data_IF_303748901393
#
_entry.id   IF_303748901393
#
_cell.length_a   1.000
_cell.length_b   1.000
_cell.length_c   1.000
_cell.angle_alpha   90.00
_cell.angle_beta   90.00
_cell.angle_gamma   90.00
#
_symmetry.space_group_name_H-M   'P 1'
#
loop_
_entity.id
_entity.type
_entity.pdbx_description
1 polymer ?
#
# COMPACT_ATOMS: atom_id res chain seq x y z
N UNK A 1 3.00 25.35 49.14
CA UNK A 1 2.86 24.97 47.87
C UNK A 1 2.00 23.16 48.07
N UNK A 2 1.45 22.97 47.50
CA UNK A 2 1.13 21.48 47.57
C UNK A 2 2.23 20.60 46.77
N UNK A 3 2.27 19.42 47.36
CA UNK A 3 3.19 18.51 47.21
C UNK A 3 3.12 17.89 45.17
N UNK A 4 4.29 18.49 44.95
CA UNK A 4 4.45 18.29 43.63
C UNK A 4 5.41 17.03 42.88
N UNK A 5 5.02 16.13 42.33
CA UNK A 5 5.53 14.98 42.02
C UNK A 5 5.83 14.78 40.08
N UNK A 6 7.01 14.24 39.82
CA UNK A 6 7.29 14.06 38.30
C UNK A 6 6.90 12.66 38.04
N UNK A 7 6.05 11.59 37.43
CA UNK A 7 5.34 11.03 36.54
C UNK A 7 6.63 10.50 35.76
N UNK A 8 7.11 9.55 35.64
CA UNK A 8 8.10 8.55 34.32
C UNK A 8 7.40 7.48 34.53
N UNK A 9 7.16 7.72 32.73
CA UNK A 9 6.72 6.82 32.15
C UNK A 9 7.87 5.51 31.28
N UNK A 10 8.06 4.45 31.96
CA UNK A 10 9.59 3.77 31.77
C UNK A 10 8.93 2.49 31.51
N UNK A 11 10.14 1.81 30.59
CA UNK A 11 9.95 0.84 29.99
C UNK A 11 9.34 -0.60 31.09
N UNK A 12 9.44 -0.51 32.24
CA UNK A 12 9.61 -1.21 33.27
C UNK A 12 8.45 -0.50 34.40
N UNK A 13 7.75 0.22 34.05
CA UNK A 13 6.97 0.54 35.09
C UNK A 13 6.25 2.12 34.32
N UNK A 14 5.44 2.71 35.71
CA UNK A 14 5.73 3.90 35.25
C UNK A 14 5.85 4.40 36.86
N UNK A 15 6.84 5.94 37.25
CA UNK A 15 7.21 5.54 38.89
C UNK A 15 7.23 6.96 39.43
N UNK A 16 7.37 7.47 40.06
CA UNK A 16 6.63 8.84 40.60
C UNK A 16 7.77 9.36 41.34
N UNK A 17 8.20 10.60 41.26
CA UNK A 17 9.26 11.30 41.97
C UNK A 17 9.39 12.38 42.07
N UNK A 18 9.41 12.48 43.86
CA UNK A 18 9.59 14.30 43.99
C UNK A 18 11.11 14.93 43.72
N UNK A 19 10.55 16.41 44.09
CA UNK A 19 11.90 17.11 43.17
C UNK A 19 13.37 16.84 43.69
N UNK A 20 13.62 16.36 44.53
CA UNK A 20 14.95 15.44 45.79
C UNK A 20 15.05 14.30 44.81
N UNK A 21 14.64 13.65 43.68
CA UNK A 21 14.59 11.98 43.12
C UNK A 21 14.61 11.13 43.66
N UNK A 22 13.91 11.43 44.96
CA UNK A 22 13.20 10.49 45.67
C UNK A 22 11.95 9.62 44.69
N UNK A 23 11.71 8.33 45.38
CA UNK A 23 11.19 7.56 44.69
C UNK A 23 9.50 7.62 45.63
N UNK A 24 8.64 8.35 45.29
CA UNK A 24 7.76 8.41 46.41
C UNK A 24 6.28 7.24 46.05
N UNK A 25 6.19 6.55 44.82
CA UNK A 25 5.40 5.97 44.81
C UNK A 25 5.62 5.01 43.59
N UNK A 26 5.16 3.72 42.69
CA UNK A 26 5.45 3.39 41.29
C UNK A 26 4.62 2.54 41.37
N UNK A 27 4.50 1.77 39.66
CA UNK A 27 3.59 0.66 39.43
C UNK A 27 4.69 0.07 38.73
N UNK A 28 5.05 -1.93 38.46
CA UNK A 28 5.63 -2.61 37.77
C UNK A 28 5.09 -2.81 37.43
N UNK A 29 5.25 -3.11 35.86
CA UNK A 29 4.66 -3.57 34.33
C UNK A 29 5.10 -5.03 34.79
N UNK A 30 4.00 -5.97 34.18
CA UNK A 30 4.26 -7.22 33.94
C UNK A 30 6.12 -7.86 33.29
N UNK A 31 6.56 -8.64 33.80
CA UNK A 31 7.24 -9.45 33.06
C UNK A 31 7.43 -10.20 31.95
N UNK A 32 6.23 -10.44 32.10
CA UNK A 32 5.63 -11.37 30.63
C UNK A 32 5.71 -10.74 29.55
N UNK A 33 6.53 -11.63 28.41
CA UNK A 33 7.19 -10.50 27.14
C UNK A 33 5.69 -9.75 26.53
N UNK A 34 4.84 -10.40 26.46
CA UNK A 34 3.39 -10.07 25.49
C UNK A 34 2.99 -9.25 26.93
N UNK A 35 2.55 -9.42 27.99
CA UNK A 35 1.61 -8.33 28.60
C UNK A 35 2.67 -7.12 28.42
N UNK A 36 4.15 -7.41 29.03
CA UNK A 36 5.14 -6.16 28.81
C UNK A 36 5.17 -5.37 27.08
N UNK A 37 4.96 -6.12 26.20
CA UNK A 37 4.86 -5.62 24.85
C UNK A 37 2.83 -4.60 25.09
N UNK A 38 2.45 -5.12 25.81
CA UNK A 38 0.98 -4.76 24.89
C UNK A 38 1.40 -3.15 26.24
N UNK A 39 1.75 -3.09 27.07
CA UNK A 39 1.60 -1.88 27.56
C UNK A 39 2.79 -0.70 26.72
N UNK A 40 3.97 -1.12 26.15
CA UNK A 40 5.17 -0.48 25.31
C UNK A 40 4.26 0.13 23.91
N UNK A 41 3.38 -0.76 23.52
CA UNK A 41 2.62 -0.24 22.21
C UNK A 41 1.87 0.62 22.76
N UNK A 42 0.17 0.26 24.00
CA UNK A 42 -0.27 1.61 24.32
C UNK A 42 0.95 2.81 24.66
N UNK A 43 1.95 2.97 24.77
CA UNK A 43 2.41 3.90 25.40
C UNK A 43 3.10 5.01 23.67
N UNK A 44 3.80 3.69 22.89
CA UNK A 44 4.03 4.17 21.58
C UNK A 44 2.68 5.05 20.85
N UNK A 45 1.46 4.06 20.73
CA UNK A 45 0.70 4.66 20.32
C UNK A 45 -0.54 5.77 20.61
N UNK A 46 0.06 6.55 21.82
CA UNK A 46 -0.18 7.67 22.62
C UNK A 46 -1.18 7.49 23.16
N UNK A 47 -1.35 6.19 23.70
CA UNK A 47 -2.51 5.72 24.62
C UNK A 47 -1.75 5.86 26.06
N UNK A 48 -3.03 5.93 27.11
CA UNK A 48 -2.78 5.90 28.29
C UNK A 48 -3.02 4.88 29.34
N UNK A 49 -2.00 4.42 30.17
CA UNK A 49 -1.86 3.47 30.86
C UNK A 49 -2.98 3.16 31.59
N UNK A 50 -3.51 2.11 32.26
CA UNK A 50 -4.74 2.30 33.43
C UNK A 50 -3.38 2.37 34.52
N UNK A 51 -2.16 1.88 34.43
CA UNK A 51 -1.23 1.92 35.80
C UNK A 51 -0.80 3.53 36.24
N UNK A 52 -1.22 4.27 34.69
CA UNK A 52 -0.74 5.67 34.89
C UNK A 52 -1.91 6.30 36.14
N UNK A 53 -3.04 5.84 36.13
CA UNK A 53 -4.12 6.65 36.26
C UNK A 53 -4.29 5.82 37.89
N UNK A 54 -4.19 4.63 38.12
CA UNK A 54 -3.96 4.39 39.08
C UNK A 54 -2.68 4.58 40.15
N UNK A 55 -1.78 4.87 39.56
CA UNK A 55 -0.39 5.71 40.65
C UNK A 55 -0.98 7.18 41.12
N UNK A 56 -1.16 7.84 40.01
CA UNK A 56 -1.92 8.92 40.26
C UNK A 56 -2.90 8.92 41.21
N UNK A 57 -3.93 8.32 41.20
CA UNK A 57 -4.86 8.46 42.22
C UNK A 57 -4.87 7.60 43.52
N UNK A 58 -3.51 7.20 43.61
CA UNK A 58 -2.50 6.28 45.11
C UNK A 58 -2.74 7.89 45.43
N UNK A 59 -1.82 9.01 44.53
CA UNK A 59 -0.74 9.81 44.67
C UNK A 59 -1.70 10.81 45.28
N UNK A 60 -2.83 11.57 44.50
CA UNK A 60 -4.09 11.99 45.24
C UNK A 60 -4.36 11.50 46.52
N UNK A 61 -5.04 10.61 46.71
CA UNK A 61 -5.58 10.07 48.11
C UNK A 61 -4.14 10.69 49.27
N UNK A 62 -2.97 10.66 48.92
CA UNK A 62 -1.87 11.07 49.74
C UNK A 62 -1.38 12.42 49.79
N UNK A 63 -2.46 13.51 48.87
CA UNK A 63 -2.14 14.46 49.07
C UNK A 63 -1.37 15.67 48.24
N UNK A 64 -0.91 14.76 47.09
CA UNK A 64 -0.67 15.20 46.14
C UNK A 64 -1.30 15.95 45.05
N UNK A 65 -1.06 17.28 44.57
CA UNK A 65 -1.96 17.66 43.77
C UNK A 65 -0.82 18.42 42.06
N UNK A 66 0.11 18.61 41.89
CA UNK A 66 0.67 19.04 40.56
C UNK A 66 1.74 18.06 40.49
N UNK A 67 0.99 17.67 38.73
CA UNK A 67 2.02 16.18 38.62
C UNK A 67 2.79 16.56 37.15
N UNK A 68 3.82 16.58 37.10
CA UNK A 68 4.86 16.73 35.30
C UNK A 68 4.73 15.58 35.12
N UNK A 69 4.78 15.59 33.54
CA UNK A 69 4.42 14.07 32.85
C UNK A 69 5.49 14.88 31.97
N UNK A 70 5.96 13.47 30.91
CA UNK A 70 6.58 13.83 29.51
C UNK A 70 5.93 13.58 28.13
N UNK A 71 4.36 13.57 28.86
CA UNK A 71 3.35 13.33 27.54
C UNK A 71 2.24 13.91 27.71
N UNK A 72 2.08 14.96 26.39
CA UNK A 72 0.71 15.79 26.33
C UNK A 72 -0.53 14.76 26.63
N UNK A 73 -0.74 13.72 26.07
CA UNK A 73 -1.48 12.80 25.85
C UNK A 73 -1.97 12.48 27.47
N UNK A 74 -0.83 11.85 28.06
CA UNK A 74 -1.02 11.63 29.68
C UNK A 74 -1.48 12.97 30.59
N UNK A 75 -0.91 13.74 30.50
CA UNK A 75 -0.94 14.82 31.16
C UNK A 75 -2.72 15.24 30.83
N UNK A 76 -2.80 15.35 29.45
CA UNK A 76 -4.77 15.69 29.32
C UNK A 76 -5.55 15.02 29.89
N UNK A 77 -5.50 13.71 29.88
CA UNK A 77 -6.13 12.41 29.93
C UNK A 77 -6.37 12.71 31.59
N UNK A 78 -4.88 12.79 32.49
CA UNK A 78 -5.09 12.70 34.08
C UNK A 78 -5.77 13.65 34.44
N UNK A 79 -5.91 15.07 33.81
CA UNK A 79 -5.93 16.16 33.95
C UNK A 79 -7.66 16.34 33.72
N UNK A 80 -8.45 16.02 33.18
CA UNK A 80 -9.80 15.67 32.97
C UNK A 80 -10.35 14.44 33.10
N UNK A 81 -9.87 13.21 33.80
CA UNK A 81 -10.48 12.25 34.97
C UNK A 81 -9.90 12.11 35.97
N UNK A 82 -9.25 12.72 36.50
CA UNK A 82 -8.65 13.42 37.98
C UNK A 82 -8.90 14.04 38.92
N UNK A 83 -8.72 15.48 37.99
CA UNK A 83 -9.20 16.61 38.40
C UNK A 83 -7.93 17.31 39.11
N UNK A 84 -6.72 16.81 39.12
CA UNK A 84 -5.31 17.92 39.12
C UNK A 84 -4.92 18.48 38.37
N UNK A 85 -4.18 18.70 39.16
CA UNK A 85 -3.23 20.05 38.60
C UNK A 85 -1.41 19.21 37.36
N UNK A 86 -1.54 19.58 36.15
CA UNK A 86 -1.02 19.20 35.52
C UNK A 86 0.27 19.76 34.62
N UNK A 87 1.34 19.82 34.81
CA UNK A 87 1.99 20.33 33.38
C UNK A 87 3.02 19.69 32.72
N UNK A 88 2.95 19.80 31.60
CA UNK A 88 4.20 18.94 30.48
C UNK A 88 5.38 19.80 30.84
N UNK A 89 6.11 19.12 30.94
CA UNK A 89 8.25 19.01 30.62
C UNK A 89 8.56 17.55 29.75
N UNK A 90 9.26 17.48 28.57
CA UNK A 90 9.34 16.70 27.58
C UNK A 90 11.38 17.03 26.98
N UNK A 91 12.10 16.49 27.24
CA UNK A 91 12.01 15.28 28.57
C UNK A 91 12.15 16.23 29.92
N UNK A 92 11.95 15.75 31.30
CA UNK A 92 11.65 16.22 32.34
C UNK A 92 13.38 16.26 32.58
N UNK A 93 13.89 17.31 33.51
CA UNK A 93 14.91 17.16 33.83
C UNK A 93 15.37 15.69 34.53
N UNK A 94 14.24 15.05 35.82
CA UNK A 94 14.32 13.74 36.52
C UNK A 94 14.51 12.57 35.62
N UNK A 95 13.50 12.60 34.43
CA UNK A 95 13.73 11.73 33.65
C UNK A 95 14.70 11.83 32.71
N UNK A 96 15.46 12.30 32.29
CA UNK A 96 17.00 12.03 31.80
C UNK A 96 17.58 11.93 32.82
N UNK A 97 17.81 12.05 34.30
CA UNK A 97 18.86 11.47 35.07
C UNK A 97 18.23 10.33 34.90
N UNK A 98 17.15 9.44 35.06
CA UNK A 98 16.78 8.20 35.20
C UNK A 98 16.86 7.16 34.14
N UNK A 99 17.15 8.10 32.68
CA UNK A 99 17.49 7.27 31.76
C UNK A 99 18.77 7.16 31.60
N UNK A 100 19.88 7.65 32.25
CA UNK A 100 21.40 7.38 31.92
C UNK A 100 21.53 5.68 32.32
N UNK A 101 20.76 5.28 33.94
CA UNK A 101 21.04 4.08 33.95
C UNK A 101 19.82 3.00 34.43
N UNK A 102 18.75 3.39 33.27
CA UNK A 102 17.31 2.44 33.71
C UNK A 102 17.57 1.09 33.90
N UNK A 103 18.83 0.29 33.82
CA UNK A 103 19.05 -0.83 34.51
C UNK A 103 19.22 -1.00 35.82
N UNK A 104 19.95 0.58 36.61
CA UNK A 104 20.21 0.11 37.82
C UNK A 104 18.58 0.48 38.54
N UNK A 105 17.84 1.54 38.19
CA UNK A 105 16.88 2.03 38.77
C UNK A 105 15.43 0.87 38.76
N UNK A 106 15.67 -0.04 37.96
CA UNK A 106 14.85 -1.13 37.51
C UNK A 106 15.09 -2.26 38.82
N UNK A 107 16.50 -2.73 39.07
CA UNK A 107 16.86 -3.32 40.14
C UNK A 107 16.77 -2.99 41.42
N UNK A 108 16.83 -1.48 41.20
CA UNK A 108 16.51 -0.61 42.89
C UNK A 108 14.80 -0.59 42.95
N UNK A 109 13.98 -0.36 41.76
CA UNK A 109 12.45 -0.79 42.40
C UNK A 109 12.07 -2.33 42.26
N UNK A 110 12.68 -3.36 42.39
CA UNK A 110 13.09 -5.07 42.46
C UNK A 110 12.06 -5.46 41.22
N UNK A 111 12.35 -4.48 39.42
CA UNK A 111 11.88 -5.17 38.64
C UNK A 111 12.90 -6.18 38.24
N UNK A 112 13.87 -6.18 38.55
CA UNK A 112 14.66 -7.61 38.11
C UNK A 112 15.92 -7.50 38.94
N UNK A 113 16.28 -8.64 39.09
CA UNK A 113 17.22 -9.11 40.51
C UNK A 113 18.96 -8.83 39.62
N UNK A 114 18.89 -9.08 38.37
CA UNK A 114 20.28 -8.61 38.33
C UNK A 114 20.03 -7.86 36.41
N UNK A 115 20.86 -7.00 36.13
CA UNK A 115 21.23 -6.48 34.61
C UNK A 115 20.60 -7.52 33.89
N UNK A 116 21.53 -9.12 34.07
CA UNK A 116 21.48 -9.57 32.32
C UNK A 116 19.87 -10.10 32.79
N UNK A 117 18.91 -10.33 33.87
CA UNK A 117 17.55 -10.74 33.77
C UNK A 117 16.75 -9.32 33.25
N UNK A 118 17.01 -8.03 33.39
CA UNK A 118 16.52 -7.17 33.12
C UNK A 118 16.70 -7.04 31.72
N UNK A 119 17.62 -7.41 30.82
CA UNK A 119 18.07 -6.88 29.55
C UNK A 119 17.36 -8.08 28.65
N UNK A 120 16.92 -9.38 29.41
CA UNK A 120 16.66 -10.23 29.21
C UNK A 120 14.75 -10.51 28.54
N UNK A 121 14.38 -9.33 29.42
CA UNK A 121 13.00 -9.36 30.27
C UNK A 121 12.59 -8.29 28.88
N UNK A 122 13.51 -7.20 28.55
CA UNK A 122 13.34 -5.96 28.03
C UNK A 122 13.22 -7.00 26.47
N UNK A 123 14.06 -7.49 26.33
CA UNK A 123 14.16 -8.04 24.37
C UNK A 123 13.44 -8.81 24.43
N UNK A 124 13.12 -9.94 25.16
CA UNK A 124 12.24 -10.43 24.82
C UNK A 124 10.42 -9.72 24.35
N UNK A 125 10.56 -8.19 25.17
CA UNK A 125 9.08 -7.51 25.31
C UNK A 125 9.37 -6.69 23.62
N UNK A 126 10.28 -6.33 23.46
CA UNK A 126 10.52 -5.75 22.52
C UNK A 126 11.02 -6.49 21.58
N UNK A 127 11.07 -7.93 21.07
CA UNK A 127 10.47 -8.66 19.57
C UNK A 127 9.17 -8.94 19.87
N UNK A 128 8.31 -9.10 21.33
CA UNK A 128 6.83 -9.06 21.06
C UNK A 128 6.26 -7.89 20.19
N UNK A 129 6.68 -6.85 20.92
CA UNK A 129 6.23 -5.53 20.37
C UNK A 129 6.67 -5.60 18.53
N UNK A 130 7.57 -5.34 18.17
CA UNK A 130 7.90 -5.91 16.58
C UNK A 130 7.36 -6.65 16.35
N UNK A 131 7.19 -8.14 16.24
CA UNK A 131 6.18 -8.97 16.14
C UNK A 131 4.94 -8.67 16.11
N UNK A 132 4.17 -7.63 16.34
CA UNK A 132 2.99 -7.49 16.65
C UNK A 132 2.54 -6.13 15.38
N UNK A 133 4.21 -5.27 15.30
CA UNK A 133 3.89 -3.85 14.45
C UNK A 133 3.83 -4.79 12.94
N UNK A 134 4.90 -5.82 13.08
CA UNK A 134 4.91 -6.68 11.56
C UNK A 134 3.56 -7.39 10.96
N UNK A 135 2.90 -7.96 12.63
CA UNK A 135 1.17 -8.27 12.28
C UNK A 135 0.53 -7.58 11.51
N UNK A 136 0.54 -6.23 12.16
CA UNK A 136 -0.70 -5.17 12.00
C UNK A 136 -0.52 -4.63 10.94
N UNK A 137 0.92 -4.69 10.52
CA UNK A 137 1.14 -3.88 9.21
C UNK A 137 0.73 -5.09 7.85
N UNK A 138 1.16 -6.19 8.36
CA UNK A 138 0.61 -7.16 7.23
C UNK A 138 -0.48 -7.49 7.03
N UNK A 139 -1.49 -7.23 8.18
CA UNK A 139 -2.94 -7.60 8.07
C UNK A 139 -3.66 -6.42 7.50
N UNK A 140 -3.46 -5.31 7.02
CA UNK A 140 -3.48 -3.89 6.23
C UNK A 140 -4.34 -4.68 4.86
N UNK A 141 -5.27 -4.01 4.52
CA UNK A 141 -5.94 -5.13 3.09
C UNK A 141 -5.29 -4.33 2.27
N UNK A 142 -4.53 -4.07 2.40
CA UNK A 142 -3.88 -2.71 0.86
C UNK A 142 -2.73 -3.80 0.72
N UNK A 143 -2.08 -4.32 1.59
CA UNK A 143 -0.90 -5.28 1.50
C UNK A 143 -1.14 -6.35 -0.06
N UNK A 144 -2.26 -6.98 0.54
CA UNK A 144 -2.62 -7.81 -0.28
C UNK A 144 -2.87 -7.39 -2.23
N UNK A 145 -3.45 -5.65 -1.96
CA UNK A 145 -3.65 -5.60 -3.16
C UNK A 145 -2.12 -4.83 -3.94
N UNK A 146 -1.50 -4.42 -3.23
CA UNK A 146 -0.02 -4.45 -3.18
C UNK A 146 0.53 -5.79 -4.43
N UNK A 147 0.66 -6.46 -3.64
CA UNK A 147 0.87 -8.15 -4.07
C UNK A 147 0.25 -8.48 -5.45
N UNK A 148 -1.19 -8.15 -5.49
CA UNK A 148 -1.73 -8.74 -6.41
C UNK A 148 -1.48 -7.53 -7.69
N UNK A 149 -1.56 -6.53 -7.41
CA UNK A 149 -0.93 -5.59 -8.48
C UNK A 149 0.45 -6.03 -9.23
N UNK A 150 1.62 -6.31 -8.18
CA UNK A 150 2.76 -6.55 -9.22
C UNK A 150 2.77 -7.76 -9.98
N UNK A 151 1.66 -8.57 -9.34
CA UNK A 151 1.74 -9.94 -9.69
C UNK A 151 1.50 -9.81 -11.25
N UNK A 152 -0.10 -9.02 -11.32
CA UNK A 152 -0.50 -8.84 -12.64
C UNK A 152 0.12 -8.21 -13.69
N UNK A 153 0.82 -7.15 -13.70
CA UNK A 153 1.96 -6.14 -14.11
C UNK A 153 3.08 -7.51 -14.36
N UNK A 154 3.54 -8.11 -13.44
CA UNK A 154 4.59 -9.79 -14.22
C UNK A 154 3.78 -10.37 -15.04
N UNK A 155 2.92 -11.05 -14.80
CA UNK A 155 1.92 -11.44 -15.69
C UNK A 155 1.47 -11.15 -17.43
N UNK A 156 1.51 -9.28 -16.94
CA UNK A 156 1.20 -8.67 -18.62
C UNK A 156 2.24 -9.00 -19.06
N UNK A 157 3.58 -8.96 -18.56
CA UNK A 157 5.08 -8.70 -19.43
C UNK A 157 5.16 -10.19 -19.54
N UNK A 158 5.13 -11.00 -18.89
CA UNK A 158 5.09 -12.85 -19.28
C UNK A 158 4.72 -13.37 -20.49
N UNK A 159 3.01 -12.70 -20.54
CA UNK A 159 2.45 -12.87 -21.76
C UNK A 159 2.82 -12.59 -23.06
N UNK A 160 3.32 -10.77 -22.72
CA UNK A 160 4.12 -10.51 -23.50
C UNK A 160 5.12 -11.06 -24.50
N UNK A 161 5.82 -11.17 -24.06
CA UNK A 161 7.51 -12.27 -24.00
C UNK A 161 6.83 -13.26 -24.72
N UNK A 162 6.35 -14.25 -23.93
CA UNK A 162 5.65 -15.33 -24.92
C UNK A 162 4.97 -15.12 -26.07
N UNK A 163 4.10 -14.26 -26.10
CA UNK A 163 3.72 -13.48 -27.32
C UNK A 163 4.48 -13.66 -28.81
N UNK A 164 5.98 -12.77 -28.25
CA UNK A 164 6.66 -12.28 -29.13
C UNK A 164 7.48 -13.73 -29.49
N UNK A 165 8.07 -14.96 -28.34
CA UNK A 165 8.59 -16.26 -28.86
C UNK A 165 7.43 -16.71 -29.74
N UNK A 166 6.17 -17.20 -29.21
CA UNK A 166 5.56 -17.59 -30.42
C UNK A 166 5.26 -17.46 -31.61
N UNK A 167 5.07 -15.96 -31.76
CA UNK A 167 5.53 -15.23 -33.15
C UNK A 167 6.37 -15.81 -34.03
N UNK A 168 7.34 -16.01 -33.22
CA UNK A 168 8.85 -16.35 -33.83
C UNK A 168 8.55 -18.01 -34.26
N UNK A 169 8.10 -18.65 -33.58
CA UNK A 169 8.26 -19.80 -33.27
C UNK A 169 7.44 -20.91 -34.37
N UNK A 170 6.11 -20.23 -34.05
CA UNK A 170 5.01 -20.60 -35.07
C UNK A 170 5.38 -20.23 -36.17
N UNK A 171 5.97 -19.04 -36.68
CA UNK A 171 5.47 -18.09 -37.47
C UNK A 171 6.97 -19.12 -39.19
N UNK A 172 7.90 -19.94 -37.94
CA UNK A 172 8.27 -20.84 -38.85
C UNK A 172 7.47 -21.74 -40.44
N UNK A 173 5.73 -21.90 -39.47
CA UNK A 173 5.07 -22.49 -40.53
C UNK A 173 3.68 -21.67 -40.58
N UNK A 174 4.18 -20.97 -40.02
CA UNK A 174 2.44 -19.46 -40.46
C UNK A 174 2.94 -18.11 -40.10
N UNK A 175 3.76 -18.00 -40.59
CA UNK A 175 4.20 -15.97 -40.23
C UNK A 175 3.59 -14.93 -40.70
N UNK A 176 2.60 -15.39 -41.48
CA UNK A 176 1.39 -14.23 -41.91
C UNK A 176 0.12 -14.04 -41.15
N UNK A 177 0.33 -14.88 -39.82
CA UNK A 177 -1.17 -15.39 -39.12
C UNK A 177 -0.48 -14.28 -38.00
N UNK A 178 0.48 -13.64 -37.77
CA UNK A 178 0.58 -12.44 -36.66
C UNK A 178 0.22 -11.36 -37.29
N UNK A 179 0.14 -11.02 -38.30
CA UNK A 179 -0.48 -9.68 -39.50
C UNK A 179 -2.04 -9.49 -39.29
N UNK A 180 -2.55 -11.08 -39.60
CA UNK A 180 -3.69 -10.90 -39.26
C UNK A 180 -4.68 -11.20 -38.12
N UNK A 181 -3.72 -11.28 -36.55
CA UNK A 181 -4.34 -11.10 -35.71
C UNK A 181 -4.26 -9.85 -34.91
N UNK A 182 -5.35 -9.19 -34.02
CA UNK A 182 -5.22 -7.98 -33.44
C UNK A 182 -4.77 -8.27 -32.39
N UNK A 183 -5.31 -9.38 -31.73
CA UNK A 183 -4.72 -9.30 -30.04
C UNK A 183 -3.99 -10.57 -29.90
N UNK A 184 -2.86 -11.15 -28.67
CA UNK A 184 -2.07 -12.16 -28.40
C UNK A 184 -3.36 -13.04 -27.59
N UNK A 185 -4.58 -13.24 -27.09
CA UNK A 185 -5.20 -14.08 -27.07
C UNK A 185 -6.02 -14.47 -28.01
N UNK A 186 -6.34 -13.95 -29.11
CA UNK A 186 -6.70 -14.72 -30.46
C UNK A 186 -5.63 -15.34 -31.00
N UNK A 187 -4.44 -14.97 -31.02
CA UNK A 187 -3.49 -15.63 -31.80
C UNK A 187 -3.04 -16.81 -30.96
N UNK A 188 -2.61 -16.85 -29.67
CA UNK A 188 -2.63 -18.10 -28.67
C UNK A 188 -3.89 -19.14 -28.59
N UNK A 189 -5.22 -18.60 -28.96
CA UNK A 189 -6.32 -19.57 -29.39
C UNK A 189 -6.04 -20.25 -30.30
N UNK A 190 -5.86 -19.64 -31.37
CA UNK A 190 -5.74 -20.29 -32.79
C UNK A 190 -4.62 -21.31 -32.70
N UNK A 191 -3.15 -21.27 -32.31
CA UNK A 191 -2.10 -21.83 -32.05
C UNK A 191 -2.51 -22.83 -31.21
N UNK A 192 -2.86 -22.89 -30.15
CA UNK A 192 -3.27 -24.02 -28.79
C UNK A 192 -4.38 -24.94 -29.48
N UNK A 193 -5.49 -24.49 -30.17
CA UNK A 193 -6.84 -25.54 -30.52
C UNK A 193 -6.55 -25.91 -31.92
N UNK A 194 -5.90 -25.15 -32.65
CA UNK A 194 -6.31 -25.66 -34.40
C UNK A 194 -4.61 -26.23 -34.36
N UNK A 195 -3.57 -24.93 -34.48
CA UNK A 195 -2.12 -25.49 -34.30
C UNK A 195 -1.72 -25.74 -36.14
N UNK A 196 -2.74 -26.66 -36.83
CA UNK A 196 -2.92 -27.68 -37.93
C UNK A 196 -3.19 -25.91 -38.97
N UNK A 197 -2.36 -25.57 -40.07
CA UNK A 197 -2.60 -24.68 -41.15
C UNK A 197 -3.85 -25.31 -42.24
N UNK A 198 -3.60 -26.47 -42.20
CA UNK A 198 -4.66 -27.40 -43.12
C UNK A 198 -6.25 -27.61 -42.51
N UNK A 199 -5.98 -27.72 -40.69
CA UNK A 199 -7.27 -27.42 -40.24
C UNK A 199 -8.03 -25.87 -39.75
N UNK A 200 -7.33 -24.83 -39.86
CA UNK A 200 -7.99 -23.33 -39.99
C UNK A 200 -8.65 -23.00 -41.17
N UNK A 201 -9.83 -22.92 -40.60
CA UNK A 201 -10.94 -22.64 -41.60
C UNK A 201 -12.07 -21.90 -40.65
N UNK A 202 -12.86 -21.75 -41.30
CA UNK A 202 -14.32 -20.56 -40.90
C UNK A 202 -14.78 -21.03 -40.09
N UNK A 203 -15.28 -22.96 -39.78
CA UNK A 203 -16.14 -23.12 -38.89
C UNK A 203 -15.13 -23.25 -37.87
N UNK A 204 -14.13 -23.98 -37.87
CA UNK A 204 -13.08 -23.92 -36.40
C UNK A 204 -12.85 -22.58 -35.86
N UNK A 205 -12.42 -21.37 -36.44
CA UNK A 205 -12.35 -20.29 -35.89
C UNK A 205 -13.29 -19.57 -34.90
N UNK A 206 -14.44 -20.02 -36.00
CA UNK A 206 -15.97 -19.63 -35.47
C UNK A 206 -15.87 -20.56 -33.54
N UNK A 207 -15.76 -21.79 -33.87
CA UNK A 207 -15.70 -22.51 -32.88
C UNK A 207 -14.97 -21.90 -31.21
N UNK A 208 -13.79 -21.07 -31.68
CA UNK A 208 -12.75 -20.92 -30.76
C UNK A 208 -13.21 -19.42 -30.48
N UNK A 209 -14.12 -18.73 -30.88
CA UNK A 209 -14.67 -17.70 -30.80
C UNK A 209 -14.09 -16.48 -31.45
N UNK A 210 -12.95 -16.86 -32.19
CA UNK A 210 -12.32 -15.59 -33.30
C UNK A 210 -13.83 -14.89 -34.35
N UNK A 211 -13.60 -13.49 -34.38
CA UNK A 211 -14.49 -12.45 -34.94
C UNK A 211 -14.11 -12.60 -36.32
N UNK A 212 -15.66 -12.34 -37.04
CA UNK A 212 -15.44 -12.74 -38.30
C UNK A 212 -14.33 -11.74 -39.27
N UNK A 213 -13.99 -10.63 -38.15
CA UNK A 213 -12.94 -9.83 -39.28
C UNK A 213 -11.84 -10.51 -39.24
N UNK A 214 -12.15 -11.11 -37.66
CA UNK A 214 -10.16 -11.77 -37.57
C UNK A 214 -10.25 -12.93 -39.14
N UNK A 215 -11.25 -13.88 -38.46
CA UNK A 215 -11.16 -15.02 -39.59
C UNK A 215 -11.03 -14.51 -40.83
N UNK A 216 -11.65 -13.42 -41.53
CA UNK A 216 -11.71 -13.00 -42.82
C UNK A 216 -9.51 -13.27 -43.23
N UNK A 217 -9.13 -12.21 -42.36
CA UNK A 217 -8.22 -11.95 -42.39
C UNK A 217 -6.99 -13.06 -42.00
N UNK A 218 -7.54 -14.00 -41.60
CA UNK A 218 -6.64 -15.03 -41.47
C UNK A 218 -6.74 -15.91 -42.80
N UNK A 219 -7.95 -16.46 -43.01
CA UNK A 219 -7.91 -17.01 -44.07
C UNK A 219 -7.51 -16.97 -45.70
N UNK A 220 -7.23 -15.32 -45.57
CA UNK A 220 -6.04 -14.30 -46.83
C UNK A 220 -5.17 -14.58 -46.24
N UNK A 221 -4.62 -14.77 -44.87
CA UNK A 221 -3.07 -14.81 -45.09
C UNK A 221 -2.34 -16.07 -45.01
N UNK A 222 -3.43 -17.30 -45.11
CA UNK A 222 -3.32 -18.56 -45.81
C UNK A 222 -3.19 -18.64 -46.96
N UNK A 223 -3.54 -17.85 -47.88
CA UNK A 223 -3.38 -18.20 -49.32
C UNK A 223 -1.92 -17.67 -49.64
N UNK A 224 -1.49 -16.73 -48.96
CA UNK A 224 -0.30 -16.08 -49.14
C UNK A 224 1.05 -16.81 -48.24
N UNK A 225 0.79 -17.87 -47.60
CA UNK A 225 1.89 -18.72 -46.61
C UNK A 225 3.22 -18.96 -47.21
N UNK A 226 4.07 -18.51 -46.59
CA UNK A 226 5.29 -19.00 -47.29
C UNK A 226 6.07 -19.87 -46.20
N UNK A 227 5.18 -20.65 -45.81
CA UNK A 227 5.97 -21.20 -44.34
C UNK A 227 6.48 -22.52 -44.43
N UNK A 228 7.44 -23.21 -43.90
CA UNK A 228 7.80 -24.44 -44.05
C UNK A 228 7.39 -25.57 -43.62
N UNK A 229 7.07 -26.61 -43.79
CA UNK A 229 6.34 -27.54 -43.21
C UNK A 229 6.89 -28.50 -42.07
N UNK A 230 5.97 -28.58 -41.14
CA UNK A 230 6.34 -28.52 -39.80
C UNK A 230 5.98 -30.14 -39.31
N UNK A 231 6.81 -30.81 -38.37
CA UNK A 231 6.33 -31.86 -38.18
C UNK A 231 5.32 -32.01 -36.59
N UNK A 232 5.06 -32.99 -36.42
CA UNK A 232 4.24 -33.04 -35.78
C UNK A 232 4.46 -33.21 -34.28
N UNK A 233 6.02 -33.55 -33.68
CA UNK A 233 6.23 -32.83 -32.65
C UNK A 233 6.49 -31.46 -32.33
N UNK A 234 7.15 -31.20 -33.25
CA UNK A 234 7.62 -30.09 -32.92
C UNK A 234 6.23 -28.92 -32.66
N UNK A 235 5.58 -29.29 -33.22
CA UNK A 235 3.78 -28.89 -33.58
C UNK A 235 3.36 -28.71 -32.32
N UNK A 236 3.19 -29.98 -31.51
CA UNK A 236 3.21 -30.32 -30.44
C UNK A 236 3.30 -29.51 -29.38
N UNK A 237 4.66 -29.50 -29.31
CA UNK A 237 5.65 -28.20 -28.18
C UNK A 237 4.94 -26.78 -27.92
N UNK A 238 4.72 -26.51 -29.30
CA UNK A 238 4.48 -25.01 -29.56
C UNK A 238 2.75 -25.33 -29.20
N UNK A 239 1.99 -25.89 -29.53
CA UNK A 239 0.64 -25.94 -29.06
C UNK A 239 0.49 -25.99 -27.69
N UNK A 240 1.19 -26.82 -26.41
CA UNK A 240 1.78 -26.68 -25.14
C UNK A 240 1.94 -25.46 -24.51
N UNK A 241 3.34 -25.15 -25.34
CA UNK A 241 3.33 -23.59 -24.74
C UNK A 241 2.22 -22.54 -25.11
N UNK A 242 1.60 -22.46 -26.19
CA UNK A 242 0.40 -21.38 -26.17
C UNK A 242 -0.94 -22.10 -25.38
N UNK A 243 -1.25 -23.02 -25.13
CA UNK A 243 -2.28 -23.95 -24.04
C UNK A 243 -1.89 -23.05 -22.75
N UNK A 244 -0.60 -23.14 -22.08
CA UNK A 244 0.01 -22.70 -21.10
C UNK A 244 -0.18 -20.92 -20.93
N UNK A 245 0.17 -20.60 -21.83
CA UNK A 245 0.22 -19.04 -21.92
C UNK A 245 -1.90 -18.55 -21.64
N UNK A 246 -2.35 -19.33 -22.55
CA UNK A 246 -3.80 -19.19 -22.38
C UNK A 246 -4.32 -19.38 -20.68
N UNK A 247 -3.61 -20.60 -19.86
CA UNK A 247 -3.88 -20.67 -18.31
C UNK A 247 -3.73 -18.89 -17.90
N UNK A 248 -2.30 -18.25 -18.26
CA UNK A 248 -1.78 -17.37 -17.46
C UNK A 248 -2.36 -15.98 -17.94
N UNK A 249 -3.19 -15.62 -19.43
CA UNK A 249 -4.39 -14.73 -19.64
C UNK A 249 -5.51 -15.08 -18.15
N UNK A 250 -5.74 -16.61 -18.50
CA UNK A 250 -6.97 -16.64 -17.96
C UNK A 250 -7.18 -16.24 -16.35
N UNK A 251 -5.73 -16.71 -16.00
CA UNK A 251 -5.15 -16.17 -14.19
C UNK A 251 -5.22 -14.87 -13.89
N UNK A 252 -4.68 -14.03 -15.13
CA UNK A 252 -4.62 -12.35 -14.99
C UNK A 252 -5.73 -11.93 -14.93
N UNK A 253 -7.19 -12.00 -15.66
CA UNK A 253 -8.67 -12.32 -15.29
C UNK A 253 -8.93 -12.20 -14.12
N UNK A 254 -8.74 -13.03 -13.66
CA UNK A 254 -8.75 -13.59 -12.37
C UNK A 254 -8.44 -12.74 -11.09
N UNK A 255 -7.05 -12.35 -11.39
CA UNK A 255 -6.53 -11.34 -10.58
C UNK A 255 -7.15 -10.23 -10.78
N UNK A 256 -7.17 -9.72 -11.93
CA UNK A 256 -8.06 -8.00 -12.23
C UNK A 256 -9.41 -7.86 -11.18
N UNK A 257 -10.33 -9.25 -11.10
CA UNK A 257 -11.56 -9.49 -10.68
C UNK A 257 -10.69 -9.64 -9.60
N UNK A 258 -10.23 -9.91 -8.59
CA UNK A 258 -9.82 -10.05 -7.62
C UNK A 258 -9.46 -8.57 -6.70
N UNK A 259 -8.41 -7.74 -7.73
CA UNK A 259 -8.29 -6.79 -6.93
C UNK A 259 -9.60 -5.84 -7.30
N UNK A 260 -10.29 -5.38 -8.26
CA UNK A 260 -11.64 -4.62 -8.40
C UNK A 260 -12.36 -5.06 -7.04
N UNK A 261 -12.92 -6.41 -6.41
CA UNK A 261 -13.53 -6.21 -5.62
C UNK A 261 -12.63 -6.21 -4.34
N UNK A 262 -11.08 -6.73 -3.82
CA UNK A 262 -10.34 -5.57 -3.20
C UNK A 262 -9.97 -3.82 -2.47
N UNK A 263 -10.35 -3.58 -4.21
CA UNK A 263 -10.42 -1.96 -3.65
C UNK A 263 -11.39 -1.31 -3.77
N UNK A 264 -12.90 -1.91 -4.22
CA UNK A 264 -13.56 -1.82 -3.42
C UNK A 264 -14.48 -1.53 -2.51
N UNK A 265 -13.65 -2.53 -1.46
CA UNK A 265 -13.62 -2.61 -0.23
C UNK A 265 -12.53 -1.56 0.49
N UNK A 266 -11.40 -1.61 0.49
CA UNK A 266 -10.34 -0.65 0.79
C UNK A 266 -10.37 0.47 0.46
N UNK A 267 -11.43 1.00 -0.92
CA UNK A 267 -11.12 2.38 -1.58
C UNK A 267 -11.15 2.60 -2.25
N UNK A 268 -13.02 2.78 -2.06
CA UNK A 268 -14.25 2.67 -2.72
C UNK A 268 -14.02 4.51 -3.52
N UNK A 269 -13.27 5.46 -2.96
CA UNK A 269 -13.40 6.72 -3.57
C UNK A 269 -12.39 6.91 -4.56
N UNK A 270 -11.45 6.07 -4.61
CA UNK A 270 -10.24 5.74 -6.08
C UNK A 270 -11.05 5.03 -6.58
N UNK A 271 -11.74 3.92 -6.01
CA UNK A 271 -12.27 2.84 -7.24
C UNK A 271 -13.06 4.14 -7.93
N UNK A 272 -13.88 4.80 -7.73
CA UNK A 272 -14.89 5.39 -9.11
C UNK A 272 -14.19 6.89 -9.28
N UNK A 273 -12.95 7.13 -8.82
CA UNK A 273 -12.79 8.14 -9.73
C UNK A 273 -11.56 7.29 -11.01
N UNK A 274 -11.11 6.28 -10.54
CA UNK A 274 -9.72 5.83 -11.48
C UNK A 274 -9.84 4.80 -11.87
N UNK A 275 -10.71 4.20 -11.23
CA UNK A 275 -10.66 2.35 -11.45
C UNK A 275 -10.39 1.65 -11.03
N UNK A 276 -10.46 0.23 -10.69
CA UNK A 276 -9.38 -0.66 -9.81
C UNK A 276 -8.22 -0.73 -9.89
N UNK A 277 -7.54 -0.80 -11.41
CA UNK A 277 -6.31 -1.15 -11.68
C UNK A 277 -5.37 -0.03 -11.50
N UNK A 278 -6.10 1.09 -11.75
CA UNK A 278 -4.83 2.30 -11.70
C UNK A 278 -5.39 2.58 -10.31
N UNK A 279 -6.19 2.97 -9.53
CA UNK A 279 -6.32 2.91 -7.97
C UNK A 279 -5.07 1.97 -6.86
N UNK A 280 -5.17 0.59 -7.70
CA UNK A 280 -4.43 -0.38 -7.12
C UNK A 280 -2.77 -0.02 -7.44
N UNK A 281 -2.90 0.65 -8.73
CA UNK A 281 -1.28 0.79 -8.98
C UNK A 281 -0.93 1.95 -8.35
N UNK A 282 -1.55 2.82 -7.97
CA UNK A 282 -1.32 4.38 -7.14
C UNK A 282 -1.33 3.43 -5.74
N UNK A 283 -1.74 2.82 -5.21
CA UNK A 283 -1.80 2.41 -3.63
C UNK A 283 -0.27 1.40 -3.65
N UNK A 284 -0.12 0.45 -5.01
CA UNK A 284 1.68 -0.42 -4.67
C UNK A 284 2.66 1.07 -4.70
N UNK A 285 2.32 1.90 -5.92
CA UNK A 285 3.64 2.82 -6.15
C UNK A 285 3.85 3.81 -4.49
N UNK A 286 3.01 4.12 -3.77
CA UNK A 286 2.68 4.58 -2.36
C UNK A 286 3.32 3.68 -1.54
N UNK A 287 3.12 2.90 -1.24
CA UNK A 287 3.99 1.84 -0.39
C UNK A 287 2.69 1.44 0.19
N UNK A 288 1.32 1.80 -0.31
CA UNK A 288 0.11 1.68 0.96
C UNK A 288 -0.90 3.03 0.91
N UNK A 289 -2.37 2.61 1.06
CA UNK A 289 -2.94 3.79 1.28
C UNK A 289 -2.82 5.14 1.93
N UNK A 290 -2.45 4.10 3.14
CA UNK A 290 -2.08 5.52 4.50
C UNK A 290 -1.25 6.24 3.57
N UNK A 291 -0.24 5.66 3.05
CA UNK A 291 1.43 5.99 2.58
C UNK A 291 0.98 7.48 1.53
N UNK A 292 -0.01 7.26 0.41
CA UNK A 292 -0.67 7.51 -0.78
C UNK A 292 -1.28 8.54 0.32
N UNK A 293 -2.23 8.56 1.16
CA UNK A 293 -3.63 9.75 1.87
C UNK A 293 -2.17 11.01 2.36
N UNK A 294 -1.18 10.42 2.83
CA UNK A 294 -0.29 11.66 2.88
C UNK A 294 0.27 12.13 1.94
N UNK A 295 0.68 11.58 0.98
CA UNK A 295 0.85 12.75 -0.39
C UNK A 295 0.09 13.66 -0.75
N UNK A 296 0.96 15.05 -1.16
CA UNK A 296 0.51 16.08 -1.85
C UNK A 296 0.12 15.58 -2.80
N UNK A 297 -1.00 16.62 -3.87
CA UNK A 297 -1.49 16.64 -5.19
C UNK A 297 -0.70 16.45 -6.26
N UNK A 298 0.72 17.16 -5.60
CA UNK A 298 1.68 17.33 -6.31
C UNK A 298 2.48 16.40 -7.54
N UNK A 299 3.11 15.30 -5.51
CA UNK A 299 3.36 14.04 -6.02
C UNK A 299 2.53 13.23 -6.51
N UNK A 300 1.39 12.92 -5.77
CA UNK A 300 0.30 11.94 -6.80
C UNK A 300 0.17 12.54 -8.57
N UNK A 301 0.38 13.70 -8.94
CA UNK A 301 0.43 13.82 -10.27
C UNK A 301 1.48 13.07 -11.24
N UNK A 302 2.77 13.68 -10.29
CA UNK A 302 3.98 12.41 -11.21
C UNK A 302 4.50 11.24 -10.57
N UNK A 303 3.54 10.94 -9.78
CA UNK A 303 4.03 9.13 -9.02
C UNK A 303 3.85 8.08 -10.20
N UNK A 304 4.72 7.62 -10.94
CA UNK A 304 5.60 6.55 -11.39
C UNK A 304 6.23 7.03 -12.59
N UNK A 305 6.53 8.78 -12.53
CA UNK A 305 7.42 9.59 -13.78
C UNK A 305 8.60 9.71 -12.40
N UNK A 306 9.41 9.44 -11.60
CA UNK A 306 10.38 9.64 -10.79
C UNK A 306 11.05 9.99 -11.58
N UNK A 307 12.04 8.82 -12.36
CA UNK A 307 13.11 8.83 -13.14
C UNK A 307 13.38 10.12 -13.81
N UNK A 308 11.87 10.34 -14.90
CA UNK A 308 12.18 12.05 -15.54
C UNK A 308 12.40 13.22 -14.23
N UNK A 309 11.14 13.04 -13.36
CA UNK A 309 11.26 13.95 -12.64
C UNK A 309 12.65 14.42 -11.55
N UNK A 310 13.06 13.34 -11.79
CA UNK A 310 14.91 13.26 -10.87
C UNK A 310 15.89 14.01 -11.60
N UNK A 311 15.69 13.65 -13.31
CA UNK A 311 16.45 13.62 -14.26
C UNK A 311 16.14 15.56 -14.19
N UNK A 312 15.33 15.76 -14.48
CA UNK A 312 14.25 17.50 -14.90
C UNK A 312 15.22 18.03 -13.37
N UNK A 313 14.61 17.25 -12.33
CA UNK A 313 15.30 18.94 -10.90
C UNK A 313 16.80 18.59 -11.02
N UNK A 314 17.66 17.85 -11.71
CA UNK A 314 18.94 17.32 -11.77
C UNK A 314 19.50 18.28 -12.64
N UNK A 315 19.07 18.19 -14.07
CA UNK A 315 19.59 19.06 -15.16
C UNK A 315 18.90 20.63 -15.35
N UNK A 316 17.81 20.94 -14.31
CA UNK A 316 17.09 21.72 -14.75
C UNK A 316 16.17 21.91 -15.80
N UNK A 317 15.57 20.72 -16.25
CA UNK A 317 15.10 20.41 -17.25
C UNK A 317 13.44 20.51 -16.90
N UNK A 318 12.42 20.57 -18.04
CA UNK A 318 11.08 20.54 -18.04
C UNK A 318 10.76 19.02 -17.57
N UNK A 319 9.73 19.44 -15.90
CA UNK A 319 9.48 18.38 -15.33
C UNK A 319 8.26 17.41 -15.98
N UNK A 320 7.95 16.09 -15.70
CA UNK A 320 6.77 15.44 -15.94
C UNK A 320 6.36 15.83 -15.79
N UNK A 321 4.39 15.69 -17.01
CA UNK A 321 3.61 16.52 -16.53
C UNK A 321 2.30 15.66 -15.71
N UNK A 322 2.71 14.29 -15.87
CA UNK A 322 2.11 13.32 -15.26
C UNK A 322 3.05 12.05 -14.97
N UNK A 323 2.22 11.55 -14.48
CA UNK A 323 2.84 9.75 -13.83
C UNK A 323 1.93 8.56 -14.41
N UNK A 324 1.71 7.90 -13.50
CA UNK A 324 0.64 6.78 -13.51
C UNK A 324 -0.75 6.60 -14.06
N UNK A 325 -1.29 8.21 -13.51
CA UNK A 325 -2.55 8.58 -13.83
C UNK A 325 -2.57 9.06 -15.13
N UNK A 326 -1.59 9.06 -16.15
CA UNK A 326 -2.09 9.12 -17.61
C UNK A 326 -2.66 7.88 -18.30
N UNK A 327 -2.24 6.90 -17.20
CA UNK A 327 -3.18 5.72 -17.79
C UNK A 327 -4.83 6.24 -17.92
N UNK A 328 -5.27 7.45 -16.68
CA UNK A 328 -6.77 7.01 -16.93
C UNK A 328 -7.01 7.87 -18.48
N UNK A 329 -8.49 7.17 -18.52
CA UNK A 329 -8.79 7.47 -20.20
C UNK A 329 -8.91 9.23 -21.01
N UNK A 330 -9.24 10.25 -19.79
CA UNK A 330 -9.47 11.32 -19.99
C UNK A 330 -8.32 12.13 -20.22
N UNK A 331 -7.26 11.58 -19.89
CA UNK A 331 -6.51 12.62 -19.79
C UNK A 331 -5.18 11.94 -21.01
N UNK A 332 -5.56 10.34 -21.63
CA UNK A 332 -5.10 10.05 -22.46
C UNK A 332 -5.32 10.45 -23.85
N UNK A 333 -6.43 10.21 -23.71
CA UNK A 333 -7.66 10.94 -25.53
C UNK A 333 -7.66 12.37 -25.28
N UNK A 334 -7.31 12.87 -24.16
CA UNK A 334 -7.27 14.56 -24.20
C UNK A 334 -6.09 15.18 -24.91
N UNK A 335 -5.94 16.28 -25.46
CA UNK A 335 -4.85 17.50 -26.45
C UNK A 335 -3.65 17.50 -25.36
N UNK A 336 -2.21 16.75 -26.18
CA UNK A 336 -1.15 17.49 -25.31
C UNK A 336 -1.13 18.58 -24.32
N UNK A 337 -1.74 19.78 -24.93
CA UNK A 337 -1.68 21.06 -24.36
C UNK A 337 -2.24 21.34 -23.20
N UNK A 338 -3.70 20.16 -22.51
CA UNK A 338 -4.46 20.37 -21.75
C UNK A 338 -3.93 19.15 -20.83
N UNK A 339 -3.69 17.78 -21.25
CA UNK A 339 -2.87 17.28 -20.27
C UNK A 339 -2.62 17.39 -19.37
N UNK A 340 -1.71 18.54 -18.97
CA UNK A 340 -1.45 18.88 -17.60
C UNK A 340 -2.01 19.18 -16.85
N UNK A 341 -2.85 20.27 -17.25
CA UNK A 341 -4.28 20.79 -16.51
C UNK A 341 -4.99 19.67 -15.85
N UNK A 342 -5.28 19.06 -16.64
CA UNK A 342 -6.16 17.74 -16.48
C UNK A 342 -5.38 16.94 -15.37
N UNK A 343 -4.48 16.38 -15.54
CA UNK A 343 -3.50 15.65 -14.54
C UNK A 343 -3.76 16.23 -13.07
N UNK A 344 -3.46 17.73 -13.34
CA UNK A 344 -3.19 18.21 -12.01
C UNK A 344 -4.46 18.36 -10.81
N UNK A 345 -6.02 18.45 -12.07
CA UNK A 345 -7.30 18.52 -11.08
C UNK A 345 -7.86 16.70 -10.63
N UNK A 346 -7.19 15.96 -11.76
CA UNK A 346 -7.26 14.62 -11.37
C UNK A 346 -6.44 13.94 -10.15
N UNK A 347 -5.32 14.77 -10.09
CA UNK A 347 -4.68 14.58 -8.63
C UNK A 347 -4.78 15.22 -7.18
N UNK A 348 -5.27 16.39 -7.53
CA UNK A 348 -5.90 16.80 -6.26
C UNK A 348 -7.28 15.83 -6.26
N UNK A 349 -8.13 15.74 -6.68
CA UNK A 349 -8.89 15.04 -6.56
C UNK A 349 -8.77 13.54 -6.03
N UNK A 350 -7.80 13.05 -6.45
CA UNK A 350 -7.50 12.13 -5.80
C UNK A 350 -6.57 11.81 -4.24
N UNK A 351 -5.92 13.19 -4.03
CA UNK A 351 -5.57 12.95 -3.09
C UNK A 351 -6.51 13.25 -1.91
N UNK A 352 -7.59 13.82 -2.25
CA UNK A 352 -9.04 13.79 -1.17
C UNK A 352 -9.14 12.67 -1.09
N UNK A 353 -9.56 11.47 -2.13
CA UNK A 353 -9.81 10.47 -1.86
C UNK A 353 -9.38 9.44 -0.99
N UNK A 354 -8.17 9.70 -1.23
CA UNK A 354 -7.28 8.95 -0.71
C UNK A 354 -6.44 9.49 0.67
N UNK A 355 -7.10 10.02 1.16
CA UNK A 355 -7.31 10.45 2.66
C UNK A 355 -9.26 10.07 3.12
N UNK A 356 -9.97 10.33 2.60
CA UNK A 356 -11.35 9.64 3.44
C UNK A 356 -11.29 8.13 3.06
N UNK A 357 -10.72 7.52 2.11
CA UNK A 357 -10.44 5.85 1.99
C UNK A 357 -9.67 5.40 3.23
N UNK A 358 -8.58 6.65 3.66
CA UNK A 358 -7.68 6.06 4.29
C UNK A 358 -7.78 6.11 5.90
N UNK A 359 -9.06 7.43 6.47
CA UNK A 359 -8.99 8.03 7.39
C UNK A 359 -10.51 7.84 8.29
N UNK A 360 -11.33 8.28 7.35
CA UNK A 360 -12.87 8.00 7.77
C UNK A 360 -13.81 6.77 7.00
N UNK A 361 -13.31 6.29 6.23
CA UNK A 361 -13.91 5.40 5.27
C UNK A 361 -15.12 5.68 5.01
N UNK A 362 -15.91 6.75 4.68
CA UNK A 362 -17.19 7.61 4.24
C UNK A 362 -16.73 7.18 2.63
N UNK A 363 -18.69 7.03 1.68
CA UNK A 363 -18.47 7.09 0.26
C UNK A 363 -18.35 8.46 0.39
N UNK A 364 -17.85 8.59 -0.75
CA UNK A 364 -17.46 10.12 -1.25
C UNK A 364 -17.16 10.34 -3.02
N UNK A 365 -17.58 9.04 -3.49
CA UNK A 365 -16.72 9.22 -4.90
C UNK A 365 -17.81 9.56 -5.96
N UNK A 366 -18.88 9.58 -6.06
CA UNK A 366 -19.72 10.01 -6.89
C UNK A 366 -19.70 11.95 -6.89
N UNK A 367 -19.68 12.30 -6.08
CA UNK A 367 -19.74 13.68 -5.30
C UNK A 367 -17.86 14.17 -6.06
N UNK A 368 -16.80 13.77 -5.64
CA UNK A 368 -15.84 13.54 -6.10
C UNK A 368 -15.47 13.39 -7.72
N UNK A 369 -15.96 12.83 -8.29
CA UNK A 369 -16.20 12.46 -9.91
C UNK A 369 -17.23 13.71 -10.22
N UNK A 370 -18.39 14.23 -9.69
CA UNK A 370 -18.82 15.06 -10.83
C UNK A 370 -18.23 16.63 -10.72
N UNK A 371 -17.64 16.94 -9.71
CA UNK A 371 -16.63 17.82 -9.26
C UNK A 371 -15.38 17.72 -10.39
N UNK A 372 -15.05 16.33 -10.70
CA UNK A 372 -13.87 16.48 -11.48
C UNK A 372 -14.50 16.51 -12.97
N UNK A 373 -15.18 16.58 -13.26
CA UNK A 373 -16.25 16.22 -14.62
C UNK A 373 -16.27 17.81 -15.16
N UNK A 374 -16.99 18.60 -13.90
CA UNK A 374 -17.02 19.90 -14.33
C UNK A 374 -16.28 20.96 -14.43
N UNK A 375 -15.07 20.56 -13.61
CA UNK A 375 -13.38 21.01 -13.56
C UNK A 375 -12.91 20.84 -15.10
N UNK A 376 -13.47 19.54 -15.19
CA UNK A 376 -12.24 19.12 -16.94
C UNK A 376 -12.98 19.87 -18.12
N UNK A 377 -14.63 19.90 -17.81
CA UNK A 377 -15.63 20.45 -19.09
C UNK A 377 -15.19 21.81 -19.24
N UNK A 378 -15.21 22.59 -18.12
CA UNK A 378 -14.26 24.28 -17.94
C UNK A 378 -12.86 24.60 -18.74
N UNK A 379 -11.96 23.13 -18.03
CA UNK A 379 -10.67 23.23 -19.12
C UNK A 379 -11.21 23.00 -20.52
N UNK A 380 -11.98 22.23 -21.06
CA UNK A 380 -12.25 21.89 -22.27
C UNK A 380 -12.53 22.89 -22.83
N UNK A 381 -13.56 23.98 -22.42
CA UNK A 381 -14.14 24.72 -22.95
C UNK A 381 -13.10 26.19 -23.35
N UNK A 382 -12.33 26.30 -22.62
CA UNK A 382 -11.14 27.49 -22.70
C UNK A 382 -9.93 27.11 -24.05
N UNK A 383 -10.22 26.32 -24.57
CA UNK A 383 -9.54 25.64 -26.02
C UNK A 383 -10.06 25.86 -27.36
#
# INVERSE_FOLDING_TARGET
MGMKCTILELIFGVVALDDKMNVVDYILFPKNPVDLAEKLYIMETGGVLDDLIELVSRLKSRGFKYFVFERESSSRLIRERLNVDTVVESPSSLGRIVRKDLSSKALELGFAKSRSEYLEVVQKALDSLARRGIRERSSKGDMYIIQAVHALEELDKTINLFYGRLREWYGLYLSELSDAVETPEEYFKIVAEIGWKEEINSENLSKIGISKKTTSAVLEALKTSIGVEMDKRDLEEIRVMASTVLKLISLRERLEKYIEERIKEVSPNLYTLVGPILAAKLIAQAGGLEALSKMPSSTIQVLGAEKALFRALRTGGKPPKHGLIFQHPIIRQSPKKLRGKISRVLAAKLSIAARIDAFTGKYMGDKLKEDLNRRIEEILKQT
#
